data_IF_996960658922
#
_entry.id   IF_996960658922
#
_cell.length_a   1.000
_cell.length_b   1.000
_cell.length_c   1.000
_cell.angle_alpha   90.00
_cell.angle_beta   90.00
_cell.angle_gamma   90.00
#
_symmetry.space_group_name_H-M   'P 1'
#
loop_
_entity.id
_entity.type
_entity.pdbx_description
1 polymer ?
2 non-polymer ?
3 water ?
#
# COMPACT_ATOMS: atom_id res chain seq x y z
N UNK A 7 -19.79 -15.10 -10.33
CA UNK A 7 -20.84 -15.97 -9.75
C UNK A 7 -20.24 -17.20 -9.08
N UNK A 8 -19.50 -16.96 -7.99
CA UNK A 8 -18.88 -18.04 -7.22
C UNK A 8 -19.49 -18.12 -5.82
N UNK A 9 -18.90 -18.95 -4.95
CA UNK A 9 -19.40 -19.17 -3.59
C UNK A 9 -19.67 -17.92 -2.76
N UNK A 10 -18.63 -17.13 -2.53
CA UNK A 10 -18.75 -15.91 -1.73
C UNK A 10 -19.13 -14.76 -2.62
N UNK A 11 -19.53 -13.65 -2.02
CA UNK A 11 -19.96 -12.48 -2.78
C UNK A 11 -18.80 -11.74 -3.41
N UNK A 12 -18.24 -12.35 -4.44
CA UNK A 12 -17.08 -11.76 -5.09
C UNK A 12 -17.10 -11.95 -6.59
N UNK A 13 -16.29 -11.16 -7.29
CA UNK A 13 -16.18 -11.25 -8.73
C UNK A 13 -14.90 -12.04 -8.98
N UNK A 14 -14.97 -13.02 -9.85
CA UNK A 14 -13.80 -13.83 -10.15
C UNK A 14 -12.99 -13.15 -11.25
N UNK A 15 -11.76 -13.63 -11.46
CA UNK A 15 -10.90 -13.08 -12.48
C UNK A 15 -11.68 -13.05 -13.79
N UNK A 16 -12.40 -14.12 -14.04
CA UNK A 16 -13.21 -14.25 -15.24
C UNK A 16 -14.24 -13.12 -15.28
N UNK A 17 -14.98 -12.99 -14.19
CA UNK A 17 -16.02 -11.96 -14.12
C UNK A 17 -15.49 -10.56 -14.44
N UNK A 18 -14.35 -10.20 -13.84
CA UNK A 18 -13.82 -8.86 -14.07
C UNK A 18 -13.27 -8.68 -15.49
N UNK A 19 -12.66 -9.72 -16.04
CA UNK A 19 -12.12 -9.66 -17.39
C UNK A 19 -13.26 -9.58 -18.41
N UNK A 20 -14.41 -10.15 -18.06
CA UNK A 20 -15.58 -10.12 -18.94
C UNK A 20 -16.30 -8.79 -18.81
N UNK A 21 -15.88 -7.98 -17.84
CA UNK A 21 -16.51 -6.69 -17.64
C UNK A 21 -17.80 -6.77 -16.84
N UNK A 22 -17.97 -7.86 -16.09
CA UNK A 22 -19.16 -8.04 -15.27
C UNK A 22 -19.00 -7.30 -13.95
N UNK A 23 -17.77 -6.89 -13.66
CA UNK A 23 -17.48 -6.16 -12.43
C UNK A 23 -17.43 -4.69 -12.77
N UNK A 24 -18.58 -4.15 -13.16
CA UNK A 24 -18.69 -2.73 -13.49
C UNK A 24 -20.14 -2.25 -13.45
N UNK A 25 -20.30 -0.93 -13.61
CA UNK A 25 -21.61 -0.30 -13.59
C UNK A 25 -22.31 -0.57 -14.94
N UNK A 26 -23.57 -1.01 -14.89
CA UNK A 26 -24.30 -1.29 -16.13
C UNK A 26 -24.34 -0.16 -17.12
N UNK A 27 -24.34 1.07 -16.63
CA UNK A 27 -24.42 2.21 -17.52
C UNK A 27 -23.38 2.17 -18.64
N UNK A 28 -22.23 1.54 -18.39
CA UNK A 28 -21.18 1.47 -19.40
C UNK A 28 -21.60 0.65 -20.61
N UNK A 29 -21.83 -0.64 -20.43
CA UNK A 29 -22.24 -1.47 -21.55
C UNK A 29 -23.49 -0.88 -22.20
N UNK A 30 -24.46 -0.49 -21.37
CA UNK A 30 -25.69 0.09 -21.88
C UNK A 30 -25.39 1.28 -22.76
N UNK A 31 -24.36 2.05 -22.40
CA UNK A 31 -23.99 3.22 -23.19
C UNK A 31 -23.30 2.80 -24.46
N UNK A 32 -22.31 1.91 -24.33
CA UNK A 32 -21.59 1.43 -25.49
C UNK A 32 -22.62 0.97 -26.50
N UNK A 33 -23.51 0.11 -26.04
CA UNK A 33 -24.58 -0.40 -26.87
C UNK A 33 -25.30 0.74 -27.58
N UNK A 34 -25.62 1.79 -26.83
CA UNK A 34 -26.30 2.95 -27.39
C UNK A 34 -25.48 3.65 -28.46
N UNK A 35 -24.16 3.59 -28.32
CA UNK A 35 -23.28 4.21 -29.29
C UNK A 35 -23.32 3.49 -30.63
N UNK A 36 -23.55 2.18 -30.59
CA UNK A 36 -23.65 1.38 -31.79
C UNK A 36 -22.56 1.50 -32.85
N UNK A 37 -22.99 1.46 -34.11
CA UNK A 37 -22.08 1.55 -35.25
C UNK A 37 -21.00 2.59 -35.06
N UNK A 38 -21.34 3.68 -34.37
CA UNK A 38 -20.39 4.75 -34.12
C UNK A 38 -19.20 4.29 -33.28
N UNK A 39 -19.32 3.12 -32.67
CA UNK A 39 -18.27 2.59 -31.82
C UNK A 39 -16.91 2.51 -32.50
N UNK A 40 -16.91 2.15 -33.78
CA UNK A 40 -15.66 2.02 -34.50
C UNK A 40 -14.87 3.32 -34.66
N UNK A 41 -15.56 4.40 -34.97
CA UNK A 41 -14.89 5.68 -35.18
C UNK A 41 -14.79 6.57 -33.93
N UNK A 42 -14.75 5.96 -32.76
CA UNK A 42 -14.66 6.71 -31.52
C UNK A 42 -13.37 6.42 -30.79
N UNK A 43 -12.33 7.15 -31.17
CA UNK A 43 -11.03 6.98 -30.53
C UNK A 43 -10.86 8.04 -29.48
N UNK A 44 -10.55 7.59 -28.27
CA UNK A 44 -10.38 8.51 -27.15
C UNK A 44 -9.15 8.21 -26.33
N UNK A 45 -8.75 9.21 -25.56
CA UNK A 45 -7.63 9.11 -24.64
C UNK A 45 -8.22 9.56 -23.30
N UNK A 46 -8.12 8.70 -22.30
CA UNK A 46 -8.64 9.02 -20.98
C UNK A 46 -7.51 8.99 -19.97
N UNK A 47 -7.44 10.02 -19.13
CA UNK A 47 -6.41 10.06 -18.11
C UNK A 47 -7.07 9.90 -16.75
N UNK A 48 -6.34 9.30 -15.82
CA UNK A 48 -6.86 9.10 -14.49
C UNK A 48 -6.21 10.09 -13.55
N UNK A 49 -7.04 10.89 -12.88
CA UNK A 49 -6.52 11.88 -11.94
C UNK A 49 -7.14 11.68 -10.56
N UNK A 50 -6.50 12.28 -9.57
CA UNK A 50 -6.93 12.20 -8.19
C UNK A 50 -7.83 13.37 -7.81
N UNK A 51 -9.09 13.09 -7.49
CA UNK A 51 -10.03 14.12 -7.05
C UNK A 51 -9.87 14.08 -5.54
N UNK A 52 -9.68 12.85 -5.06
CA UNK A 52 -9.52 12.55 -3.65
C UNK A 52 -8.63 13.48 -2.87
N UNK A 53 -8.28 13.12 -1.64
CA UNK A 53 -7.44 13.91 -0.74
C UNK A 53 -6.28 14.60 -1.45
N UNK A 54 -6.22 15.92 -1.36
CA UNK A 54 -5.14 16.64 -2.01
C UNK A 54 -4.14 17.18 -0.99
N UNK A 55 -4.45 17.05 0.29
CA UNK A 55 -3.58 17.54 1.36
C UNK A 55 -2.54 16.50 1.75
N UNK A 56 -2.12 15.68 0.79
CA UNK A 56 -1.12 14.64 1.08
C UNK A 56 -0.49 14.14 -0.20
N UNK A 57 0.69 13.55 -0.09
CA UNK A 57 1.31 12.98 -1.28
C UNK A 57 0.70 11.59 -1.38
N UNK A 58 1.08 10.84 -2.40
CA UNK A 58 0.54 9.51 -2.58
C UNK A 58 1.60 8.55 -3.06
N UNK A 59 1.46 7.29 -2.66
CA UNK A 59 2.36 6.24 -3.08
C UNK A 59 1.51 5.46 -4.06
N UNK A 60 1.71 5.69 -5.35
CA UNK A 60 0.95 5.02 -6.39
C UNK A 60 1.13 3.51 -6.38
N UNK A 61 0.01 2.79 -6.38
CA UNK A 61 0.10 1.34 -6.37
C UNK A 61 -1.18 0.70 -6.88
N UNK A 62 -1.03 -0.38 -7.64
CA UNK A 62 -2.17 -1.08 -8.20
C UNK A 62 -2.14 -1.19 -9.72
N UNK A 63 -1.17 -0.55 -10.35
CA UNK A 63 -1.02 -0.56 -11.81
C UNK A 63 -0.92 -1.99 -12.34
N UNK A 64 -0.20 -2.84 -11.60
CA UNK A 64 0.00 -4.23 -11.96
C UNK A 64 -1.32 -4.92 -12.32
N UNK A 65 -2.34 -4.60 -11.54
CA UNK A 65 -3.67 -5.17 -11.72
C UNK A 65 -4.30 -4.62 -13.00
N UNK A 66 -4.05 -3.35 -13.27
CA UNK A 66 -4.58 -2.69 -14.46
C UNK A 66 -4.02 -3.31 -15.75
N UNK A 67 -2.71 -3.54 -15.76
CA UNK A 67 -2.06 -4.15 -16.92
C UNK A 67 -2.59 -5.57 -17.13
N UNK A 68 -2.76 -6.32 -16.04
CA UNK A 68 -3.26 -7.68 -16.16
C UNK A 68 -4.66 -7.70 -16.75
N UNK A 69 -5.37 -6.58 -16.66
CA UNK A 69 -6.72 -6.51 -17.16
C UNK A 69 -6.82 -5.99 -18.58
N UNK A 70 -6.05 -4.95 -18.90
CA UNK A 70 -6.10 -4.36 -20.23
C UNK A 70 -5.23 -5.05 -21.26
N UNK A 71 -4.29 -5.87 -20.80
CA UNK A 71 -3.42 -6.59 -21.70
C UNK A 71 -4.30 -7.42 -22.63
N UNK A 72 -4.02 -7.32 -23.93
CA UNK A 72 -4.81 -8.07 -24.89
C UNK A 72 -5.70 -7.19 -25.73
N UNK A 73 -6.13 -6.06 -25.17
CA UNK A 73 -7.00 -5.14 -25.87
C UNK A 73 -6.15 -4.20 -26.73
N UNK A 74 -6.72 -3.73 -27.84
CA UNK A 74 -6.02 -2.83 -28.73
C UNK A 74 -6.00 -1.43 -28.11
N UNK A 75 -5.19 -1.27 -27.06
CA UNK A 75 -5.06 0.03 -26.38
C UNK A 75 -3.64 0.31 -25.98
N UNK A 76 -3.25 1.57 -26.06
CA UNK A 76 -1.92 2.00 -25.62
C UNK A 76 -2.15 2.46 -24.19
N UNK A 77 -1.21 2.15 -23.30
CA UNK A 77 -1.35 2.55 -21.91
C UNK A 77 -0.08 3.12 -21.30
N UNK A 78 -0.20 4.36 -20.81
CA UNK A 78 0.92 5.03 -20.16
C UNK A 78 0.56 5.13 -18.69
N UNK A 79 1.57 5.23 -17.84
CA UNK A 79 1.31 5.34 -16.41
C UNK A 79 2.57 5.64 -15.61
N UNK A 80 2.36 6.10 -14.39
CA UNK A 80 3.46 6.39 -13.49
C UNK A 80 3.68 5.02 -12.86
N UNK A 81 4.95 4.62 -12.70
CA UNK A 81 5.25 3.32 -12.10
C UNK A 81 4.81 3.20 -10.65
N UNK A 82 4.32 2.02 -10.26
CA UNK A 82 3.92 1.80 -8.89
C UNK A 82 5.11 2.20 -8.01
N UNK A 83 4.86 2.44 -6.73
CA UNK A 83 5.93 2.78 -5.82
C UNK A 83 6.44 4.21 -5.91
N UNK A 84 5.93 4.99 -6.85
CA UNK A 84 6.35 6.38 -6.99
C UNK A 84 5.57 7.18 -5.95
N UNK A 85 6.18 8.25 -5.44
CA UNK A 85 5.53 9.06 -4.44
C UNK A 85 5.58 10.51 -4.88
N UNK A 86 4.40 11.13 -4.89
CA UNK A 86 4.28 12.51 -5.34
C UNK A 86 2.93 13.06 -4.93
N UNK A 87 2.73 14.35 -5.15
CA UNK A 87 1.45 14.97 -4.81
C UNK A 87 0.46 14.86 -5.96
N UNK A 88 -0.84 14.93 -5.65
CA UNK A 88 -1.90 14.84 -6.65
C UNK A 88 -1.95 16.06 -7.59
N UNK A 89 -1.35 17.16 -7.16
CA UNK A 89 -1.31 18.38 -7.97
C UNK A 89 0.14 18.78 -8.14
N UNK A 90 0.49 19.27 -9.32
CA UNK A 90 1.88 19.64 -9.59
C UNK A 90 2.27 20.96 -8.92
N UNK A 91 3.51 21.37 -9.15
CA UNK A 91 4.03 22.60 -8.56
C UNK A 91 3.11 23.80 -8.77
N UNK A 92 2.20 23.69 -9.74
CA UNK A 92 1.30 24.81 -10.01
C UNK A 92 -0.17 24.47 -9.87
N UNK A 93 -0.48 23.40 -9.15
CA UNK A 93 -1.86 23.02 -8.92
C UNK A 93 -2.60 22.32 -10.03
N UNK A 94 -1.87 21.76 -10.99
CA UNK A 94 -2.51 21.05 -12.10
C UNK A 94 -2.69 19.58 -11.71
N UNK A 95 -3.90 19.02 -11.90
CA UNK A 95 -4.15 17.63 -11.57
C UNK A 95 -3.16 16.73 -12.29
N UNK A 96 -2.50 15.84 -11.56
CA UNK A 96 -1.54 14.96 -12.18
C UNK A 96 -2.19 13.66 -12.63
N UNK A 97 -1.98 13.28 -13.91
CA UNK A 97 -2.54 12.06 -14.49
C UNK A 97 -1.63 10.88 -14.20
N UNK A 98 -2.16 9.85 -13.55
CA UNK A 98 -1.35 8.69 -13.21
C UNK A 98 -1.33 7.62 -14.27
N UNK A 99 -2.39 7.53 -15.08
CA UNK A 99 -2.41 6.54 -16.15
C UNK A 99 -3.21 7.11 -17.31
N UNK A 100 -2.81 6.78 -18.54
CA UNK A 100 -3.53 7.23 -19.73
C UNK A 100 -3.84 6.02 -20.58
N UNK A 101 -5.04 6.01 -21.15
CA UNK A 101 -5.43 4.90 -22.00
C UNK A 101 -5.95 5.47 -23.32
N UNK A 102 -5.45 4.88 -24.40
CA UNK A 102 -5.84 5.31 -25.74
C UNK A 102 -6.43 4.14 -26.53
N UNK A 103 -7.52 4.42 -27.25
CA UNK A 103 -8.16 3.39 -28.05
C UNK A 103 -9.61 3.70 -28.36
N UNK A 104 -10.35 2.70 -28.82
CA UNK A 104 -11.76 2.87 -29.12
C UNK A 104 -12.49 2.89 -27.79
N UNK A 105 -13.26 3.95 -27.54
CA UNK A 105 -13.98 4.05 -26.30
C UNK A 105 -14.69 2.74 -25.97
N UNK A 106 -15.45 2.22 -26.92
CA UNK A 106 -16.20 0.99 -26.70
C UNK A 106 -15.32 -0.22 -26.41
N UNK A 107 -14.08 -0.18 -26.88
CA UNK A 107 -13.18 -1.30 -26.66
C UNK A 107 -12.80 -1.56 -25.21
N UNK A 108 -12.73 -0.52 -24.41
CA UNK A 108 -12.35 -0.71 -23.01
C UNK A 108 -13.18 0.07 -22.01
N UNK A 109 -14.09 0.89 -22.51
CA UNK A 109 -14.92 1.70 -21.65
C UNK A 109 -15.57 1.04 -20.44
N UNK A 110 -15.95 -0.23 -20.55
CA UNK A 110 -16.58 -0.92 -19.45
C UNK A 110 -15.63 -1.25 -18.30
N UNK A 111 -14.33 -1.03 -18.51
CA UNK A 111 -13.33 -1.31 -17.48
C UNK A 111 -13.02 -0.13 -16.57
N UNK A 112 -13.71 0.99 -16.76
CA UNK A 112 -13.47 2.16 -15.93
C UNK A 112 -13.61 1.74 -14.46
N UNK A 113 -14.76 1.12 -14.14
CA UNK A 113 -15.02 0.67 -12.80
C UNK A 113 -13.82 -0.07 -12.21
N UNK A 114 -13.43 -1.18 -12.84
CA UNK A 114 -12.30 -1.98 -12.36
C UNK A 114 -10.97 -1.25 -12.32
N UNK A 115 -10.68 -0.46 -13.35
CA UNK A 115 -9.42 0.26 -13.38
C UNK A 115 -9.28 1.15 -12.16
N UNK A 116 -10.34 1.88 -11.84
CA UNK A 116 -10.29 2.74 -10.67
C UNK A 116 -10.12 1.90 -9.41
N UNK A 117 -10.99 0.91 -9.26
CA UNK A 117 -10.93 0.05 -8.10
C UNK A 117 -9.53 -0.48 -7.84
N UNK A 118 -8.82 -0.83 -8.91
CA UNK A 118 -7.47 -1.37 -8.79
C UNK A 118 -6.45 -0.38 -8.25
N UNK A 119 -6.65 0.91 -8.48
CA UNK A 119 -5.70 1.92 -8.02
C UNK A 119 -6.16 2.80 -6.85
N UNK A 120 -7.47 2.86 -6.61
CA UNK A 120 -7.99 3.67 -5.52
C UNK A 120 -7.66 3.11 -4.16
N UNK A 121 -8.22 1.95 -3.86
CA UNK A 121 -7.99 1.32 -2.56
C UNK A 121 -6.52 1.00 -2.31
N UNK A 122 -5.88 0.38 -3.29
CA UNK A 122 -4.46 0.04 -3.15
C UNK A 122 -3.59 1.26 -2.79
N UNK A 123 -3.71 2.33 -3.56
CA UNK A 123 -2.90 3.52 -3.31
C UNK A 123 -3.08 4.06 -1.91
N UNK A 124 -4.31 4.05 -1.41
CA UNK A 124 -4.53 4.52 -0.05
C UNK A 124 -3.72 3.66 0.91
N UNK A 125 -3.77 2.35 0.71
CA UNK A 125 -3.06 1.41 1.55
C UNK A 125 -1.54 1.60 1.51
N UNK A 126 -0.96 1.65 0.31
CA UNK A 126 0.48 1.83 0.20
C UNK A 126 0.92 3.18 0.78
N UNK A 127 0.07 4.19 0.61
CA UNK A 127 0.38 5.53 1.11
C UNK A 127 0.42 5.57 2.65
N UNK A 128 -0.54 4.90 3.28
CA UNK A 128 -0.59 4.88 4.73
C UNK A 128 0.62 4.14 5.29
N UNK A 129 0.97 3.04 4.64
CA UNK A 129 2.11 2.25 5.06
C UNK A 129 3.37 3.12 4.97
N UNK A 130 3.43 3.97 3.96
CA UNK A 130 4.58 4.85 3.80
C UNK A 130 4.69 5.82 4.96
N UNK A 131 3.56 6.37 5.37
CA UNK A 131 3.55 7.29 6.49
C UNK A 131 4.03 6.54 7.73
N UNK A 132 3.56 5.30 7.89
CA UNK A 132 3.96 4.48 9.02
C UNK A 132 5.46 4.15 8.94
N UNK A 133 5.97 3.95 7.73
CA UNK A 133 7.37 3.64 7.50
C UNK A 133 8.24 4.77 8.04
N UNK A 134 7.91 6.00 7.64
CA UNK A 134 8.64 7.18 8.08
C UNK A 134 8.71 7.24 9.59
N UNK A 135 7.60 6.91 10.25
CA UNK A 135 7.51 6.95 11.71
C UNK A 135 8.22 5.82 12.45
N UNK A 136 8.39 4.68 11.78
CA UNK A 136 9.04 3.52 12.38
C UNK A 136 10.55 3.63 12.35
N UNK A 137 11.05 4.48 11.47
CA UNK A 137 12.49 4.65 11.35
C UNK A 137 13.20 3.35 11.07
N UNK A 138 14.38 3.16 11.66
CA UNK A 138 15.14 1.94 11.46
C UNK A 138 14.50 0.73 12.13
N UNK A 139 13.37 0.94 12.80
CA UNK A 139 12.70 -0.18 13.46
C UNK A 139 11.72 -0.79 12.47
N UNK A 140 11.52 -2.12 12.56
CA UNK A 140 10.60 -2.83 11.66
C UNK A 140 9.14 -2.80 12.11
N UNK A 141 8.24 -2.74 11.12
CA UNK A 141 6.81 -2.79 11.39
C UNK A 141 6.22 -3.74 10.36
N UNK A 142 5.20 -4.46 10.76
CA UNK A 142 4.58 -5.44 9.88
C UNK A 142 3.10 -5.20 9.66
N UNK A 143 2.62 -5.65 8.52
CA UNK A 143 1.22 -5.52 8.14
C UNK A 143 0.44 -6.70 8.73
N UNK A 144 -0.45 -6.39 9.67
CA UNK A 144 -1.27 -7.41 10.32
C UNK A 144 -2.74 -7.11 10.15
N UNK A 145 -3.10 -6.28 9.17
CA UNK A 145 -4.49 -5.91 9.06
C UNK A 145 -5.48 -6.56 8.12
N UNK A 146 -5.15 -7.67 7.46
CA UNK A 146 -6.13 -8.26 6.55
C UNK A 146 -7.46 -8.67 7.21
N UNK A 147 -7.40 -9.13 8.45
CA UNK A 147 -8.61 -9.54 9.16
C UNK A 147 -9.68 -8.46 9.21
N UNK A 148 -9.28 -7.23 8.94
CA UNK A 148 -10.22 -6.11 8.98
C UNK A 148 -11.00 -5.95 7.68
N UNK A 149 -10.52 -6.55 6.60
CA UNK A 149 -11.18 -6.44 5.31
C UNK A 149 -11.58 -7.81 4.76
N UNK A 150 -12.36 -7.82 3.69
CA UNK A 150 -12.80 -9.07 3.07
C UNK A 150 -11.60 -9.91 2.65
N UNK A 151 -11.60 -11.22 2.99
CA UNK A 151 -10.48 -12.11 2.63
C UNK A 151 -10.13 -12.17 1.16
N UNK A 152 -11.13 -11.97 0.30
CA UNK A 152 -10.89 -12.03 -1.14
C UNK A 152 -9.78 -11.08 -1.57
N UNK A 153 -9.63 -9.97 -0.86
CA UNK A 153 -8.62 -9.00 -1.23
C UNK A 153 -7.44 -8.93 -0.26
N UNK A 154 -7.29 -9.98 0.55
CA UNK A 154 -6.20 -10.02 1.52
C UNK A 154 -4.81 -9.96 0.90
N UNK A 155 -4.63 -10.51 -0.31
CA UNK A 155 -3.29 -10.44 -0.89
C UNK A 155 -2.87 -9.06 -1.38
N UNK A 156 -3.77 -8.37 -2.08
CA UNK A 156 -3.43 -7.05 -2.60
C UNK A 156 -3.15 -6.10 -1.43
N UNK A 157 -3.82 -6.32 -0.31
CA UNK A 157 -3.59 -5.46 0.83
C UNK A 157 -2.15 -5.59 1.30
N UNK A 158 -1.73 -6.81 1.62
CA UNK A 158 -0.35 -7.01 2.06
C UNK A 158 0.62 -6.51 1.01
N UNK A 159 0.30 -6.72 -0.25
CA UNK A 159 1.20 -6.28 -1.31
C UNK A 159 1.47 -4.79 -1.22
N UNK A 160 0.42 -3.99 -1.17
CA UNK A 160 0.59 -2.54 -1.09
C UNK A 160 1.25 -2.14 0.23
N UNK A 161 0.90 -2.84 1.30
CA UNK A 161 1.47 -2.55 2.59
C UNK A 161 2.97 -2.75 2.52
N UNK A 162 3.39 -3.84 1.90
CA UNK A 162 4.81 -4.16 1.77
C UNK A 162 5.49 -3.07 0.95
N UNK A 163 4.97 -2.84 -0.24
CA UNK A 163 5.51 -1.82 -1.13
C UNK A 163 5.55 -0.46 -0.42
N UNK A 164 4.56 -0.21 0.44
CA UNK A 164 4.51 1.04 1.16
C UNK A 164 5.64 1.20 2.18
N UNK A 165 6.26 0.09 2.57
CA UNK A 165 7.36 0.16 3.52
C UNK A 165 7.34 -0.90 4.62
N UNK A 166 6.29 -1.72 4.68
CA UNK A 166 6.21 -2.76 5.69
C UNK A 166 7.33 -3.76 5.45
N UNK A 167 8.06 -4.10 6.50
CA UNK A 167 9.16 -5.05 6.38
C UNK A 167 8.65 -6.45 6.17
N UNK A 168 7.49 -6.73 6.75
CA UNK A 168 6.92 -8.05 6.63
C UNK A 168 5.42 -8.01 6.53
N UNK A 169 4.81 -9.19 6.40
CA UNK A 169 3.38 -9.29 6.25
C UNK A 169 2.86 -10.58 6.85
N UNK A 170 1.68 -10.53 7.47
CA UNK A 170 1.10 -11.71 8.12
C UNK A 170 0.29 -12.66 7.24
N UNK A 171 -0.35 -12.13 6.20
CA UNK A 171 -1.15 -12.97 5.32
C UNK A 171 -0.38 -14.04 4.55
N UNK A 172 -0.93 -15.24 4.51
CA UNK A 172 -0.31 -16.36 3.79
C UNK A 172 -0.18 -16.08 2.30
N UNK A 173 -1.30 -15.73 1.67
CA UNK A 173 -1.31 -15.45 0.24
C UNK A 173 -0.57 -14.17 -0.09
N UNK A 174 -0.72 -13.15 0.75
CA UNK A 174 -0.04 -11.91 0.47
C UNK A 174 1.46 -12.12 0.51
N UNK A 175 1.91 -12.93 1.46
CA UNK A 175 3.33 -13.19 1.60
C UNK A 175 3.81 -13.94 0.37
N UNK A 176 2.97 -14.85 -0.12
CA UNK A 176 3.35 -15.62 -1.29
C UNK A 176 3.57 -14.65 -2.44
N UNK A 177 2.62 -13.73 -2.58
CA UNK A 177 2.66 -12.73 -3.64
C UNK A 177 3.93 -11.86 -3.62
N UNK A 178 4.41 -11.49 -2.45
CA UNK A 178 5.61 -10.66 -2.38
C UNK A 178 6.89 -11.48 -2.34
N UNK A 179 6.73 -12.80 -2.21
CA UNK A 179 7.87 -13.72 -2.18
C UNK A 179 8.74 -13.52 -0.94
N UNK A 180 8.09 -13.62 0.22
CA UNK A 180 8.72 -13.45 1.53
C UNK A 180 7.97 -14.37 2.47
N UNK A 181 8.61 -14.77 3.56
CA UNK A 181 7.93 -15.64 4.52
C UNK A 181 7.00 -14.81 5.36
N UNK A 182 5.79 -15.33 5.62
CA UNK A 182 4.80 -14.63 6.43
C UNK A 182 5.37 -14.43 7.82
N UNK A 183 4.94 -13.38 8.49
CA UNK A 183 5.41 -13.11 9.83
C UNK A 183 4.25 -13.43 10.77
N UNK A 184 4.57 -13.84 11.99
CA UNK A 184 3.51 -14.16 12.93
C UNK A 184 4.02 -14.64 14.27
N UNK A 185 3.34 -14.24 15.33
CA UNK A 185 3.71 -14.61 16.67
C UNK A 185 2.58 -15.36 17.38
N UNK A 186 2.92 -16.07 18.45
CA UNK A 186 1.92 -16.81 19.20
C UNK A 186 0.81 -15.85 19.61
N UNK A 187 -0.45 -16.29 19.49
CA UNK A 187 -1.64 -15.49 19.83
C UNK A 187 -2.07 -15.62 21.30
N UNK A 188 -3.02 -14.79 21.72
CA UNK A 188 -3.52 -14.85 23.09
C UNK A 188 -4.17 -16.19 23.28
N UNK A 189 -4.87 -16.63 22.24
CA UNK A 189 -5.57 -17.91 22.24
C UNK A 189 -4.76 -19.01 22.89
N UNK A 190 -3.48 -19.08 22.53
CA UNK A 190 -2.60 -20.11 23.05
C UNK A 190 -2.48 -20.05 24.58
N UNK A 191 -2.35 -18.83 25.12
CA UNK A 191 -2.24 -18.69 26.56
C UNK A 191 -3.54 -18.98 27.28
N UNK A 192 -4.66 -18.71 26.62
CA UNK A 192 -5.96 -18.96 27.23
C UNK A 192 -6.22 -20.46 27.30
N UNK A 193 -5.73 -21.18 26.31
CA UNK A 193 -5.92 -22.63 26.26
C UNK A 193 -4.88 -23.38 27.07
N UNK A 194 -3.62 -22.95 27.03
CA UNK A 194 -2.56 -23.65 27.75
C UNK A 194 -1.91 -22.92 28.92
N UNK A 195 -2.16 -21.62 29.05
CA UNK A 195 -1.56 -20.86 30.12
C UNK A 195 -0.26 -20.27 29.61
N UNK A 196 0.17 -19.16 30.20
CA UNK A 196 1.39 -18.49 29.77
C UNK A 196 2.60 -19.39 29.78
N UNK A 197 2.96 -19.90 30.96
CA UNK A 197 4.12 -20.76 31.08
C UNK A 197 4.20 -21.81 30.00
N UNK A 198 3.15 -22.59 29.83
CA UNK A 198 3.17 -23.61 28.80
C UNK A 198 3.15 -23.00 27.42
N UNK A 199 2.46 -21.88 27.26
CA UNK A 199 2.37 -21.23 25.96
C UNK A 199 3.72 -20.66 25.52
N UNK A 200 4.42 -20.02 26.45
CA UNK A 200 5.71 -19.44 26.12
C UNK A 200 6.71 -20.54 25.81
N UNK A 201 6.64 -21.65 26.55
CA UNK A 201 7.56 -22.76 26.32
C UNK A 201 7.33 -23.32 24.94
N UNK A 202 6.06 -23.56 24.62
CA UNK A 202 5.69 -24.10 23.34
C UNK A 202 6.19 -23.17 22.23
N UNK A 203 5.94 -21.88 22.41
CA UNK A 203 6.32 -20.86 21.46
C UNK A 203 7.82 -20.77 21.24
N UNK A 204 8.58 -20.91 22.32
CA UNK A 204 10.03 -20.86 22.19
C UNK A 204 10.51 -22.14 21.52
N UNK A 205 9.92 -23.27 21.90
CA UNK A 205 10.30 -24.54 21.31
C UNK A 205 9.99 -24.60 19.83
N UNK A 206 8.98 -23.87 19.39
CA UNK A 206 8.60 -23.90 17.98
C UNK A 206 9.04 -22.73 17.13
N UNK A 207 9.92 -21.88 17.64
CA UNK A 207 10.42 -20.77 16.85
C UNK A 207 11.61 -21.36 16.09
N UNK A 208 11.56 -21.30 14.76
CA UNK A 208 12.62 -21.90 13.94
C UNK A 208 13.31 -20.95 12.98
N UNK A 209 14.30 -21.51 12.26
CA UNK A 209 15.08 -20.79 11.25
C UNK A 209 15.67 -19.48 11.73
N UNK A 210 16.07 -18.65 10.76
CA UNK A 210 16.61 -17.35 11.08
C UNK A 210 15.44 -16.49 11.47
N UNK A 211 14.86 -16.79 12.63
CA UNK A 211 13.71 -16.06 13.13
C UNK A 211 13.95 -15.71 14.58
N UNK A 212 13.34 -14.63 15.05
CA UNK A 212 13.49 -14.19 16.43
C UNK A 212 12.31 -14.62 17.28
N UNK A 213 12.59 -15.10 18.49
CA UNK A 213 11.54 -15.53 19.40
C UNK A 213 10.78 -14.31 19.90
N UNK A 214 9.47 -14.44 20.01
CA UNK A 214 8.62 -13.35 20.47
C UNK A 214 7.54 -13.90 21.40
N UNK A 215 7.46 -13.40 22.63
CA UNK A 215 6.44 -13.89 23.57
C UNK A 215 5.34 -12.87 23.87
N UNK A 216 4.09 -13.28 23.65
CA UNK A 216 2.93 -12.43 23.91
C UNK A 216 2.72 -12.48 25.42
N UNK A 217 2.83 -11.32 26.06
CA UNK A 217 2.72 -11.31 27.51
C UNK A 217 1.53 -10.61 28.17
N UNK A 218 0.63 -10.03 27.41
CA UNK A 218 -0.50 -9.32 28.03
C UNK A 218 -1.77 -10.14 28.21
N UNK A 219 -1.69 -11.45 28.03
CA UNK A 219 -2.87 -12.28 28.18
C UNK A 219 -3.49 -12.23 29.56
N UNK A 220 -2.69 -12.56 30.58
CA UNK A 220 -3.17 -12.63 31.98
C UNK A 220 -2.58 -11.63 32.99
N UNK A 221 -1.25 -11.55 33.06
CA UNK A 221 -0.58 -10.66 34.01
C UNK A 221 -0.49 -9.19 33.62
N UNK A 222 0.23 -8.43 34.44
CA UNK A 222 0.49 -7.01 34.22
C UNK A 222 1.75 -7.05 33.38
N UNK A 223 1.80 -6.31 32.28
CA UNK A 223 2.97 -6.34 31.41
C UNK A 223 4.29 -6.27 32.19
N UNK A 224 4.32 -5.43 33.23
CA UNK A 224 5.53 -5.28 34.03
C UNK A 224 5.98 -6.58 34.66
N UNK A 225 5.14 -7.16 35.51
CA UNK A 225 5.50 -8.40 36.17
C UNK A 225 5.62 -9.58 35.24
N UNK A 226 4.91 -9.56 34.12
CA UNK A 226 4.99 -10.64 33.15
C UNK A 226 6.39 -10.61 32.54
N UNK A 227 6.92 -9.40 32.33
CA UNK A 227 8.25 -9.25 31.76
C UNK A 227 9.30 -9.75 32.73
N UNK A 228 9.14 -9.46 34.02
CA UNK A 228 10.10 -9.93 35.01
C UNK A 228 10.08 -11.45 35.06
N UNK A 229 8.88 -12.02 35.17
CA UNK A 229 8.71 -13.46 35.22
C UNK A 229 9.40 -14.14 34.06
N UNK A 230 9.29 -13.54 32.88
CA UNK A 230 9.92 -14.10 31.69
C UNK A 230 11.45 -14.03 31.73
N UNK A 231 11.97 -12.95 32.29
CA UNK A 231 13.41 -12.76 32.37
C UNK A 231 14.03 -13.80 33.27
N UNK A 232 13.38 -14.04 34.40
CA UNK A 232 13.90 -15.00 35.36
C UNK A 232 13.52 -16.43 35.01
N UNK A 233 12.74 -16.61 33.95
CA UNK A 233 12.29 -17.93 33.56
C UNK A 233 12.94 -18.47 32.27
N UNK A 234 13.25 -17.58 31.33
CA UNK A 234 13.88 -18.00 30.08
C UNK A 234 15.04 -17.10 29.80
N UNK A 235 15.96 -17.54 28.95
CA UNK A 235 17.10 -16.72 28.59
C UNK A 235 17.06 -16.27 27.13
N UNK A 236 17.10 -17.23 26.21
CA UNK A 236 17.08 -16.88 24.80
C UNK A 236 15.71 -16.43 24.29
N UNK A 237 15.35 -15.19 24.62
CA UNK A 237 14.08 -14.60 24.18
C UNK A 237 14.37 -13.23 23.55
N UNK A 238 14.19 -13.12 22.24
CA UNK A 238 14.48 -11.90 21.50
C UNK A 238 13.50 -10.75 21.69
N UNK A 239 12.20 -11.06 21.74
CA UNK A 239 11.22 -10.02 21.90
C UNK A 239 10.14 -10.31 22.91
N UNK A 240 9.54 -9.22 23.38
CA UNK A 240 8.44 -9.24 24.32
C UNK A 240 7.41 -8.42 23.56
N UNK A 241 6.28 -9.03 23.24
CA UNK A 241 5.25 -8.33 22.50
C UNK A 241 4.10 -7.92 23.40
N UNK A 242 3.65 -6.68 23.26
CA UNK A 242 2.54 -6.16 24.06
C UNK A 242 1.39 -5.72 23.16
N UNK A 243 0.23 -6.31 23.37
CA UNK A 243 -0.98 -5.98 22.62
C UNK A 243 -1.98 -5.42 23.62
N UNK A 244 -1.47 -5.00 24.78
CA UNK A 244 -2.27 -4.44 25.87
C UNK A 244 -3.66 -3.90 25.50
N UNK A 245 -4.73 -4.47 26.09
CA UNK A 245 -6.11 -4.04 25.84
C UNK A 245 -6.20 -2.51 26.05
N UNK A 246 -6.94 -1.83 25.18
CA UNK A 246 -7.06 -0.39 25.32
C UNK A 246 -7.52 0.04 26.70
N UNK A 247 -8.40 -0.74 27.33
CA UNK A 247 -8.88 -0.36 28.66
C UNK A 247 -7.77 -0.43 29.69
N UNK A 248 -6.69 -1.13 29.35
CA UNK A 248 -5.56 -1.27 30.26
C UNK A 248 -4.46 -0.30 29.87
N UNK A 249 -4.62 0.29 28.69
CA UNK A 249 -3.63 1.20 28.13
C UNK A 249 -3.73 2.65 28.61
N UNK A 250 -3.64 2.86 29.93
CA UNK A 250 -3.70 4.20 30.51
C UNK A 250 -2.69 5.14 29.88
N UNK A 251 -1.44 4.70 29.80
CA UNK A 251 -0.36 5.47 29.19
C UNK A 251 0.66 4.46 28.67
N UNK A 252 0.41 3.96 27.48
CA UNK A 252 1.27 2.96 26.86
C UNK A 252 2.74 3.34 26.94
N UNK A 253 3.06 4.59 26.58
CA UNK A 253 4.43 5.04 26.62
C UNK A 253 5.06 4.78 27.98
N UNK A 254 4.37 5.21 29.03
CA UNK A 254 4.88 5.04 30.37
C UNK A 254 5.07 3.56 30.72
N UNK A 255 4.14 2.72 30.29
CA UNK A 255 4.24 1.30 30.57
C UNK A 255 5.48 0.69 29.91
N UNK A 256 5.74 1.06 28.66
CA UNK A 256 6.92 0.55 27.96
C UNK A 256 8.17 0.91 28.74
N UNK A 257 8.24 2.15 29.21
CA UNK A 257 9.39 2.57 29.98
C UNK A 257 9.49 1.73 31.24
N UNK A 258 8.42 1.67 32.02
CA UNK A 258 8.44 0.89 33.24
C UNK A 258 9.04 -0.48 32.97
N UNK A 259 8.55 -1.13 31.93
CA UNK A 259 9.01 -2.46 31.54
C UNK A 259 10.50 -2.50 31.19
N UNK A 260 10.94 -1.56 30.37
CA UNK A 260 12.34 -1.49 29.95
C UNK A 260 13.29 -1.30 31.13
N UNK A 261 12.88 -0.50 32.10
CA UNK A 261 13.71 -0.27 33.28
C UNK A 261 13.82 -1.53 34.13
N UNK A 262 12.68 -2.15 34.39
CA UNK A 262 12.61 -3.35 35.19
C UNK A 262 13.53 -4.43 34.62
N UNK A 263 13.50 -4.58 33.31
CA UNK A 263 14.33 -5.57 32.63
C UNK A 263 15.81 -5.25 32.71
N UNK A 264 16.14 -3.97 32.56
CA UNK A 264 17.55 -3.55 32.63
C UNK A 264 18.06 -3.81 34.03
N UNK A 265 17.22 -3.54 35.01
CA UNK A 265 17.61 -3.74 36.39
C UNK A 265 18.03 -5.19 36.59
N UNK A 266 17.33 -6.12 35.94
CA UNK A 266 17.63 -7.55 36.05
C UNK A 266 18.65 -7.97 34.97
N UNK A 267 19.38 -7.00 34.43
CA UNK A 267 20.37 -7.29 33.40
C UNK A 267 19.83 -7.97 32.16
N UNK A 268 18.65 -7.57 31.72
CA UNK A 268 18.08 -8.17 30.53
C UNK A 268 17.68 -7.14 29.49
N UNK A 269 18.46 -6.07 29.41
CA UNK A 269 18.20 -5.01 28.45
C UNK A 269 18.31 -5.56 27.03
N UNK A 270 18.74 -6.80 26.88
CA UNK A 270 18.87 -7.41 25.56
C UNK A 270 17.49 -7.79 25.00
N UNK A 271 16.51 -7.96 25.89
CA UNK A 271 15.15 -8.30 25.50
C UNK A 271 14.49 -7.07 24.87
N UNK A 272 14.27 -7.10 23.55
CA UNK A 272 13.64 -5.99 22.85
C UNK A 272 12.14 -5.94 23.09
N UNK A 273 11.52 -4.80 22.78
CA UNK A 273 10.08 -4.67 22.97
C UNK A 273 9.30 -4.38 21.70
N UNK A 274 8.29 -5.19 21.47
CA UNK A 274 7.43 -5.04 20.30
C UNK A 274 6.03 -4.67 20.75
N UNK A 275 5.33 -3.91 19.93
CA UNK A 275 3.98 -3.48 20.25
C UNK A 275 3.02 -3.62 19.07
N UNK A 276 1.73 -3.70 19.35
CA UNK A 276 0.72 -3.81 18.31
C UNK A 276 -0.67 -3.53 18.86
N UNK A 277 -1.60 -3.21 17.95
CA UNK A 277 -2.96 -2.94 18.36
C UNK A 277 -3.31 -1.47 18.29
N UNK A 278 -4.05 -1.09 17.25
CA UNK A 278 -4.48 0.28 17.08
C UNK A 278 -3.34 1.27 16.99
N UNK A 279 -2.45 1.08 16.03
CA UNK A 279 -1.31 1.98 15.87
C UNK A 279 -1.37 2.80 14.57
N UNK A 280 -0.74 3.98 14.60
CA UNK A 280 -0.67 4.94 13.48
C UNK A 280 0.76 5.37 13.29
N UNK A 281 0.94 6.42 12.50
CA UNK A 281 2.25 6.99 12.27
C UNK A 281 2.52 7.66 13.60
N UNK A 282 1.46 8.27 14.13
CA UNK A 282 1.55 8.98 15.40
C UNK A 282 1.87 8.04 16.53
N UNK A 283 1.03 7.02 16.68
CA UNK A 283 1.23 6.06 17.76
C UNK A 283 2.63 5.43 17.65
N UNK A 284 2.95 4.91 16.48
CA UNK A 284 4.25 4.30 16.26
C UNK A 284 5.42 5.20 16.62
N UNK A 285 5.37 6.46 16.18
CA UNK A 285 6.46 7.38 16.48
C UNK A 285 6.68 7.59 17.98
N UNK A 286 5.59 7.80 18.73
CA UNK A 286 5.71 8.02 20.17
C UNK A 286 6.16 6.79 20.93
N UNK A 287 5.76 5.61 20.48
CA UNK A 287 6.15 4.39 21.17
C UNK A 287 7.60 4.02 20.86
N UNK A 288 8.06 4.38 19.67
CA UNK A 288 9.43 4.10 19.30
C UNK A 288 10.32 4.97 20.15
N UNK A 289 9.84 6.17 20.47
CA UNK A 289 10.60 7.09 21.31
C UNK A 289 10.57 6.63 22.74
N UNK A 290 9.56 5.85 23.09
CA UNK A 290 9.41 5.32 24.43
C UNK A 290 10.32 4.11 24.62
N UNK A 291 10.64 3.43 23.51
CA UNK A 291 11.52 2.27 23.59
C UNK A 291 11.14 1.10 22.72
N UNK A 292 9.98 1.14 22.07
CA UNK A 292 9.57 0.04 21.20
C UNK A 292 10.49 -0.09 19.99
N UNK A 293 10.75 -1.32 19.56
CA UNK A 293 11.64 -1.53 18.42
C UNK A 293 11.02 -2.37 17.30
N UNK A 294 9.81 -2.87 17.54
CA UNK A 294 9.10 -3.67 16.55
C UNK A 294 7.60 -3.32 16.65
N UNK A 295 6.96 -3.14 15.50
CA UNK A 295 5.56 -2.77 15.49
C UNK A 295 4.67 -3.61 14.60
N UNK A 296 3.47 -3.89 15.11
CA UNK A 296 2.49 -4.64 14.35
C UNK A 296 1.37 -3.65 14.03
N UNK A 297 1.24 -3.33 12.75
CA UNK A 297 0.23 -2.36 12.35
C UNK A 297 -0.79 -2.96 11.38
N UNK A 298 -2.07 -2.82 11.71
CA UNK A 298 -3.12 -3.36 10.85
C UNK A 298 -4.16 -2.34 10.37
N UNK A 299 -5.34 -2.41 10.97
CA UNK A 299 -6.47 -1.56 10.64
C UNK A 299 -6.18 -0.22 9.97
N UNK A 300 -5.37 0.60 10.62
CA UNK A 300 -5.03 1.91 10.06
C UNK A 300 -4.53 1.83 8.64
N UNK A 301 -3.88 0.71 8.30
CA UNK A 301 -3.34 0.55 6.96
C UNK A 301 -4.31 -0.20 6.05
N UNK A 302 -4.77 -1.36 6.50
CA UNK A 302 -5.67 -2.17 5.71
C UNK A 302 -6.99 -1.50 5.35
N UNK A 303 -7.47 -0.62 6.23
CA UNK A 303 -8.72 0.07 5.96
C UNK A 303 -8.48 1.54 5.64
N UNK A 304 -7.26 1.86 5.23
CA UNK A 304 -6.94 3.23 4.89
C UNK A 304 -7.95 3.77 3.87
N UNK A 305 -8.38 5.02 4.03
CA UNK A 305 -9.32 5.62 3.09
C UNK A 305 -8.67 5.59 1.71
N UNK A 306 -9.47 5.32 0.67
CA UNK A 306 -9.00 5.26 -0.73
C UNK A 306 -8.90 6.63 -1.37
N UNK A 307 -7.97 6.79 -2.29
CA UNK A 307 -7.85 8.06 -3.00
C UNK A 307 -8.99 8.07 -4.01
N UNK A 308 -9.65 9.21 -4.17
CA UNK A 308 -10.78 9.31 -5.08
C UNK A 308 -10.36 9.59 -6.52
N UNK A 309 -9.87 8.56 -7.20
CA UNK A 309 -9.45 8.65 -8.59
C UNK A 309 -10.63 8.76 -9.54
N UNK A 310 -10.46 9.54 -10.58
CA UNK A 310 -11.50 9.70 -11.59
C UNK A 310 -10.85 9.42 -12.93
N UNK A 311 -11.62 8.90 -13.87
CA UNK A 311 -11.09 8.62 -15.19
C UNK A 311 -11.91 9.45 -16.16
N UNK A 312 -11.24 10.26 -16.97
CA UNK A 312 -11.97 11.11 -17.89
C UNK A 312 -11.38 11.20 -19.29
N UNK A 313 -12.28 11.30 -20.27
CA UNK A 313 -11.86 11.45 -21.65
C UNK A 313 -11.23 12.81 -21.70
N UNK A 314 -10.00 12.88 -22.19
CA UNK A 314 -9.30 14.13 -22.26
C UNK A 314 -9.04 14.47 -23.74
N UNK A 315 -9.42 13.55 -24.62
CA UNK A 315 -9.23 13.77 -26.05
C UNK A 315 -10.10 12.85 -26.89
N UNK A 316 -10.61 13.39 -27.99
CA UNK A 316 -11.47 12.63 -28.89
C UNK A 316 -11.00 12.76 -30.34
N UNK A 317 -10.61 11.63 -30.91
CA UNK A 317 -10.12 11.56 -32.27
C UNK A 317 -9.11 12.67 -32.55
N UNK A 318 -8.06 12.69 -31.74
CA UNK A 318 -6.99 13.65 -31.91
C UNK A 318 -7.22 15.07 -31.43
N UNK A 319 -8.47 15.41 -31.14
CA UNK A 319 -8.76 16.76 -30.68
C UNK A 319 -9.01 16.82 -29.17
N UNK A 320 -8.43 17.82 -28.52
CA UNK A 320 -8.58 18.01 -27.07
C UNK A 320 -10.06 18.12 -26.71
N UNK A 321 -10.52 17.35 -25.74
CA UNK A 321 -11.91 17.39 -25.33
C UNK A 321 -12.14 16.88 -23.91
N UNK A 322 -12.88 17.65 -23.12
CA UNK A 322 -13.20 17.26 -21.74
C UNK A 322 -14.48 17.94 -21.29
N UNK A 323 -14.82 17.72 -20.03
CA UNK A 323 -15.98 18.33 -19.44
C UNK A 323 -15.52 19.43 -18.49
N UNK A 324 -16.48 20.09 -17.87
CA UNK A 324 -16.18 21.16 -16.93
C UNK A 324 -15.49 20.53 -15.72
N UNK A 325 -14.46 21.20 -15.21
CA UNK A 325 -13.76 20.69 -14.04
C UNK A 325 -12.61 19.78 -14.38
N UNK A 326 -12.37 19.58 -15.66
CA UNK A 326 -11.27 18.74 -16.11
C UNK A 326 -10.50 19.50 -17.17
N UNK A 327 -9.22 19.18 -17.33
CA UNK A 327 -8.40 19.84 -18.32
C UNK A 327 -8.14 18.94 -19.52
N UNK A 328 -8.45 19.44 -20.70
CA UNK A 328 -8.30 18.66 -21.92
C UNK A 328 -6.87 18.44 -22.41
N UNK A 329 -6.75 17.50 -23.35
CA UNK A 329 -5.47 17.17 -23.96
C UNK A 329 -4.65 16.10 -23.27
N UNK A 330 -3.93 15.31 -24.06
CA UNK A 330 -3.06 14.29 -23.49
C UNK A 330 -1.87 15.03 -22.89
N UNK A 331 -1.34 14.56 -21.78
CA UNK A 331 -0.22 15.26 -21.18
C UNK A 331 0.80 14.38 -20.49
N UNK A 332 1.99 14.96 -20.30
CA UNK A 332 3.08 14.26 -19.64
C UNK A 332 3.24 14.81 -18.23
N UNK A 333 3.98 14.09 -17.40
CA UNK A 333 4.22 14.51 -16.03
C UNK A 333 5.72 14.57 -15.90
N UNK A 334 6.27 15.79 -15.96
CA UNK A 334 7.70 15.97 -15.85
C UNK A 334 8.16 16.17 -14.41
N UNK A 335 9.27 15.54 -14.06
CA UNK A 335 9.81 15.68 -12.71
C UNK A 335 11.29 16.02 -12.73
N UNK A 336 11.68 16.92 -11.84
CA UNK A 336 13.07 17.32 -11.73
C UNK A 336 13.83 16.10 -11.20
N UNK A 337 14.86 15.68 -11.93
CA UNK A 337 15.66 14.54 -11.51
C UNK A 337 16.39 14.88 -10.20
N UNK A 338 16.37 16.14 -9.81
CA UNK A 338 17.03 16.56 -8.57
C UNK A 338 16.04 16.73 -7.42
N UNK A 339 15.48 17.94 -7.32
CA UNK A 339 14.52 18.28 -6.27
C UNK A 339 13.15 17.61 -6.40
N UNK A 340 12.94 16.86 -7.47
CA UNK A 340 11.67 16.19 -7.69
C UNK A 340 10.49 17.15 -7.83
N UNK A 341 10.72 18.28 -8.49
CA UNK A 341 9.67 19.25 -8.73
C UNK A 341 8.86 18.66 -9.87
N UNK A 342 7.54 18.81 -9.82
CA UNK A 342 6.70 18.24 -10.86
C UNK A 342 5.87 19.26 -11.61
N UNK A 343 5.86 19.14 -12.93
CA UNK A 343 5.07 20.03 -13.78
C UNK A 343 4.28 19.21 -14.79
N UNK A 344 2.97 19.38 -14.79
CA UNK A 344 2.16 18.66 -15.75
C UNK A 344 2.19 19.50 -17.01
N UNK A 345 2.50 18.86 -18.13
CA UNK A 345 2.58 19.57 -19.39
C UNK A 345 1.92 18.82 -20.53
N UNK A 346 1.66 19.51 -21.65
CA UNK A 346 1.04 18.90 -22.83
C UNK A 346 1.99 17.86 -23.40
N UNK A 347 1.44 16.71 -23.78
CA UNK A 347 2.24 15.61 -24.33
C UNK A 347 3.36 16.00 -25.31
N UNK A 348 3.20 17.09 -26.06
CA UNK A 348 4.26 17.48 -26.99
C UNK A 348 5.47 18.13 -26.33
N UNK A 349 5.62 17.92 -25.02
CA UNK A 349 6.76 18.45 -24.29
C UNK A 349 7.34 17.29 -23.50
N UNK A 350 8.50 16.80 -23.93
CA UNK A 350 9.12 15.67 -23.26
C UNK A 350 9.93 16.09 -22.06
N UNK A 351 10.86 17.01 -22.27
CA UNK A 351 11.69 17.49 -21.16
C UNK A 351 11.59 18.99 -21.02
N UNK A 352 12.14 19.50 -19.93
CA UNK A 352 12.09 20.92 -19.63
C UNK A 352 13.24 21.20 -18.69
N UNK A 353 13.62 22.46 -18.56
CA UNK A 353 14.71 22.81 -17.67
C UNK A 353 14.13 23.12 -16.30
N UNK A 354 14.63 22.40 -15.30
CA UNK A 354 14.18 22.59 -13.93
C UNK A 354 15.20 23.42 -13.18
N UNK A 355 14.80 24.61 -12.76
CA UNK A 355 15.69 25.48 -12.02
C UNK A 355 16.24 24.70 -10.84
N UNK A 356 17.55 24.72 -10.63
CA UNK A 356 18.01 24.05 -9.38
C UNK A 356 18.10 22.54 -9.47
N UNK A 357 19.16 22.01 -9.95
CA UNK A 357 19.24 20.60 -10.17
C UNK A 357 19.52 20.50 -11.65
N UNK A 358 18.52 20.15 -12.47
CA UNK A 358 18.84 20.08 -13.89
C UNK A 358 17.59 20.02 -14.77
N UNK A 359 17.47 18.93 -15.51
CA UNK A 359 16.35 18.73 -16.40
C UNK A 359 15.18 17.95 -15.79
N UNK A 360 13.99 18.19 -16.35
CA UNK A 360 12.78 17.52 -15.92
C UNK A 360 12.41 16.55 -17.01
N UNK A 361 12.36 15.26 -16.66
CA UNK A 361 12.02 14.23 -17.63
C UNK A 361 10.61 13.71 -17.35
N UNK A 362 10.03 13.02 -18.33
CA UNK A 362 8.68 12.50 -18.16
C UNK A 362 8.65 11.28 -17.25
N UNK A 363 7.59 11.18 -16.45
CA UNK A 363 7.42 10.06 -15.53
C UNK A 363 6.40 9.08 -16.08
N UNK A 364 5.55 9.58 -16.96
CA UNK A 364 4.52 8.75 -17.55
C UNK A 364 5.19 7.82 -18.53
N UNK A 365 5.16 6.53 -18.24
CA UNK A 365 5.80 5.53 -19.09
C UNK A 365 4.79 4.68 -19.84
N UNK A 366 5.13 4.28 -21.06
CA UNK A 366 4.22 3.45 -21.85
C UNK A 366 4.35 1.99 -21.45
N UNK A 367 3.35 1.45 -20.76
CA UNK A 367 3.40 0.05 -20.35
C UNK A 367 2.79 -0.91 -21.35
N UNK A 368 1.79 -0.45 -22.09
CA UNK A 368 1.16 -1.28 -23.11
C UNK A 368 1.15 -0.56 -24.43
N UNK A 369 1.37 -1.31 -25.50
CA UNK A 369 1.35 -0.78 -26.85
C UNK A 369 0.52 -1.77 -27.64
N UNK A 370 -0.66 -1.33 -28.05
CA UNK A 370 -1.59 -2.18 -28.79
C UNK A 370 -1.89 -3.44 -27.99
N UNK A 371 -2.03 -3.25 -26.67
CA UNK A 371 -2.34 -4.37 -25.80
C UNK A 371 -1.18 -5.25 -25.41
N UNK A 372 0.03 -4.92 -25.87
CA UNK A 372 1.19 -5.73 -25.56
C UNK A 372 2.15 -5.08 -24.54
N UNK A 373 2.56 -5.84 -23.54
CA UNK A 373 3.49 -5.33 -22.55
C UNK A 373 4.78 -4.89 -23.21
N UNK A 374 5.18 -3.66 -22.92
CA UNK A 374 6.40 -3.10 -23.49
C UNK A 374 7.62 -3.45 -22.65
N UNK A 375 7.40 -4.14 -21.53
CA UNK A 375 8.52 -4.51 -20.65
C UNK A 375 8.08 -5.56 -19.65
N UNK A 376 9.03 -6.08 -18.87
CA UNK A 376 8.69 -7.08 -17.88
C UNK A 376 8.35 -6.33 -16.59
N UNK A 377 7.19 -6.63 -16.02
CA UNK A 377 6.76 -5.93 -14.83
C UNK A 377 7.57 -6.34 -13.61
N UNK A 378 8.02 -5.35 -12.83
CA UNK A 378 8.82 -5.54 -11.61
C UNK A 378 8.08 -6.34 -10.55
N UNK A 379 8.84 -7.11 -9.78
CA UNK A 379 8.27 -7.90 -8.71
C UNK A 379 8.07 -6.93 -7.54
N UNK A 380 7.22 -7.31 -6.57
CA UNK A 380 6.95 -6.46 -5.40
C UNK A 380 8.19 -5.90 -4.69
N UNK A 381 9.15 -6.78 -4.37
CA UNK A 381 10.36 -6.36 -3.67
C UNK A 381 11.11 -5.26 -4.43
N UNK A 382 11.15 -5.42 -5.74
CA UNK A 382 11.82 -4.46 -6.60
C UNK A 382 11.09 -3.14 -6.47
N UNK A 383 9.77 -3.21 -6.55
CA UNK A 383 8.93 -2.03 -6.45
C UNK A 383 9.08 -1.31 -5.10
N UNK A 384 9.01 -2.04 -3.99
CA UNK A 384 9.13 -1.37 -2.70
C UNK A 384 10.54 -0.84 -2.53
N UNK A 385 11.47 -1.36 -3.33
CA UNK A 385 12.84 -0.91 -3.27
C UNK A 385 12.85 0.51 -3.86
N UNK A 386 12.11 0.69 -4.92
CA UNK A 386 12.00 1.99 -5.56
C UNK A 386 11.32 2.92 -4.59
N UNK A 387 10.18 2.46 -4.08
CA UNK A 387 9.36 3.21 -3.15
C UNK A 387 10.14 3.80 -1.97
N UNK A 388 11.05 3.02 -1.39
CA UNK A 388 11.83 3.51 -0.26
C UNK A 388 12.82 4.62 -0.65
N UNK A 389 13.35 4.56 -1.87
CA UNK A 389 14.26 5.60 -2.33
C UNK A 389 13.39 6.83 -2.53
N UNK A 390 12.20 6.58 -3.05
CA UNK A 390 11.20 7.61 -3.33
C UNK A 390 10.76 8.29 -2.03
N UNK A 391 10.51 7.51 -0.99
CA UNK A 391 10.08 8.04 0.30
C UNK A 391 11.16 8.88 0.95
N UNK A 392 12.41 8.64 0.56
CA UNK A 392 13.55 9.36 1.10
C UNK A 392 13.44 10.87 0.89
N UNK A 393 12.75 11.26 -0.18
CA UNK A 393 12.57 12.67 -0.48
C UNK A 393 11.52 13.35 0.38
N UNK A 394 10.84 12.61 1.24
CA UNK A 394 9.82 13.23 2.09
C UNK A 394 10.14 13.19 3.58
N UNK A 395 11.33 13.70 3.91
CA UNK A 395 11.83 13.79 5.27
C UNK A 395 12.39 12.46 5.77
#
# INVERSE_FOLDING_TARGET
GGGGGGMNVFNTASDEDIKKGLASDVYFERTISAIGDKCNDLRVAMEATVSGPLDTWINFTGLDEVLKLLEGLDVDLYAIPEGTILFPRDANGLPVPFIRVEGRYCDFGMYETAILGFICQASGISTKASKVRLAAGDSPFFSFGIRRMHPAISPMIDRSAYIGGADGVSGILGAKLIDQDPVGTMPHALSIMLGDEEAWKLTLENTKNGQKSVLLIDTYMDEKFAAIKIAEMFDKVDYIRLDTPSSRRGNFEALIREVRWELALRGRSDIKIMVSGGLDENTVKKLREAGAEAFGVGTSISSAKPFDFAMDIVEVNGKPETKRGKMSGRKNVLRCTSCHRIEVVPANVQEKTCICGGSMQNLLVKYLSHGKRTSEYPRPKEIRSRSMKELEYFKDIS
#
